data_IF_105618787194
#
_entry.id   IF_105618787194
#
_cell.length_a   1.000
_cell.length_b   1.000
_cell.length_c   1.000
_cell.angle_alpha   90.00
_cell.angle_beta   90.00
_cell.angle_gamma   90.00
#
_symmetry.space_group_name_H-M   'P 1'
#
loop_
_entity.id
_entity.type
_entity.pdbx_description
1 polymer ?
#
# COMPACT_ATOMS: atom_id res chain seq x y z
N UNK A 1 4.50 -0.60 -10.78
CA UNK A 1 4.36 0.01 -9.20
C UNK A 1 2.82 -0.71 -9.10
N UNK A 2 1.74 -0.44 -9.28
CA UNK A 2 0.76 -1.57 -8.31
C UNK A 2 0.64 -3.02 -9.57
N UNK A 3 0.73 -2.70 -10.63
CA UNK A 3 0.62 -4.21 -11.08
C UNK A 3 1.66 -5.30 -10.38
N UNK A 4 2.80 -4.81 -10.46
CA UNK A 4 3.95 -5.36 -9.34
C UNK A 4 3.23 -5.68 -8.05
N UNK A 5 2.57 -5.28 -7.64
CA UNK A 5 2.78 -5.15 -6.15
C UNK A 5 1.62 -6.46 -6.25
N UNK A 6 0.03 -6.37 -6.96
CA UNK A 6 -0.41 -7.45 -6.99
C UNK A 6 0.01 -8.41 -7.46
N UNK A 7 1.26 -8.60 -7.98
CA UNK A 7 1.99 -9.69 -8.60
C UNK A 7 2.73 -10.45 -7.12
N UNK A 8 3.13 -9.43 -6.54
CA UNK A 8 3.44 -9.76 -5.24
C UNK A 8 2.77 -10.96 -4.43
N UNK A 9 1.78 -10.14 -4.11
CA UNK A 9 0.71 -10.83 -3.24
C UNK A 9 0.02 -11.69 -3.98
N UNK A 10 -0.29 -12.04 -4.81
CA UNK A 10 -0.63 -13.81 -5.82
C UNK A 10 0.38 -14.68 -5.81
N UNK A 11 1.49 -14.39 -5.62
CA UNK A 11 2.89 -15.69 -5.32
C UNK A 11 3.38 -15.83 -3.85
N UNK A 12 2.67 -15.50 -3.44
CA UNK A 12 3.29 -16.02 -1.81
C UNK A 12 1.94 -16.96 -0.99
N UNK A 13 2.34 -17.54 -1.14
CA UNK A 13 1.41 -18.79 0.23
C UNK A 13 1.48 -18.40 1.37
N UNK A 14 0.35 -17.81 2.14
CA UNK A 14 -0.50 -17.56 3.16
C UNK A 14 -0.76 -15.87 3.63
N UNK A 15 -1.21 -15.67 1.86
CA UNK A 15 -2.16 -14.47 2.11
C UNK A 15 -3.47 -14.82 2.20
N UNK A 16 -4.14 -15.88 2.24
CA UNK A 16 -5.52 -16.15 2.29
C UNK A 16 -5.86 -16.77 3.91
N UNK A 17 -5.63 -15.77 4.48
CA UNK A 17 -6.74 -16.44 6.38
C UNK A 17 -5.85 -14.81 7.11
N UNK A 18 -7.27 -13.94 6.76
CA UNK A 18 -7.60 -13.05 8.21
C UNK A 18 -8.53 -13.60 8.82
N UNK A 19 -8.14 -14.45 9.91
CA UNK A 19 -9.27 -14.34 10.78
C UNK A 19 -9.13 -12.73 12.01
N UNK A 20 -10.61 -12.65 12.15
CA UNK A 20 -10.39 -11.04 13.08
C UNK A 20 -10.16 -11.67 14.73
N UNK A 21 -8.80 -11.50 14.80
CA UNK A 21 -8.10 -11.83 16.28
C UNK A 21 -7.00 -10.45 16.29
N UNK A 22 -6.20 -10.90 17.48
CA UNK A 22 -5.48 -10.17 17.68
C UNK A 22 -4.15 -9.66 16.85
N UNK A 23 -3.53 -9.01 16.19
CA UNK A 23 -2.85 -8.89 15.47
C UNK A 23 -1.42 -10.25 15.21
N UNK A 24 -1.90 -11.14 14.17
CA UNK A 24 -0.92 -12.10 14.00
C UNK A 24 0.12 -11.73 13.63
N UNK A 25 1.19 -12.85 13.56
CA UNK A 25 2.73 -12.57 12.61
C UNK A 25 2.82 -12.53 11.45
N UNK A 26 1.95 -12.48 10.60
CA UNK A 26 1.12 -12.13 9.33
C UNK A 26 1.36 -10.83 8.99
N UNK A 27 0.60 -9.92 10.15
CA UNK A 27 0.17 -8.95 9.50
C UNK A 27 1.44 -7.82 10.51
N UNK A 28 2.54 -8.28 11.20
CA UNK A 28 3.28 -7.60 11.59
C UNK A 28 4.14 -7.40 10.65
N UNK A 29 4.32 -8.79 10.21
CA UNK A 29 5.18 -8.72 9.46
C UNK A 29 4.90 -7.74 7.88
N UNK A 30 3.65 -7.85 7.60
CA UNK A 30 3.00 -6.93 6.73
C UNK A 30 3.57 -5.25 6.88
N UNK A 31 3.62 -4.89 8.24
CA UNK A 31 3.63 -3.82 8.65
C UNK A 31 4.79 -3.20 8.36
N UNK A 32 5.77 -4.17 8.83
CA UNK A 32 7.41 -3.74 8.63
C UNK A 32 7.67 -3.77 7.07
N UNK A 33 7.04 -4.59 6.32
CA UNK A 33 6.86 -4.68 5.03
C UNK A 33 6.35 -3.36 4.15
N UNK A 34 5.34 -2.82 4.74
CA UNK A 34 4.78 -1.42 4.36
C UNK A 34 5.83 -0.55 4.69
N UNK A 35 6.22 -0.18 6.06
CA UNK A 35 6.93 0.91 6.37
C UNK A 35 8.52 1.02 5.60
N UNK A 36 9.22 -0.30 5.12
CA UNK A 36 10.19 -0.53 4.18
C UNK A 36 9.80 -0.08 2.88
N UNK A 37 8.77 -0.47 2.49
CA UNK A 37 8.19 0.25 1.13
C UNK A 37 7.96 1.47 1.03
N UNK A 38 7.59 1.90 1.93
CA UNK A 38 7.23 3.14 2.31
C UNK A 38 8.45 4.16 1.96
N UNK A 39 9.25 3.54 3.02
CA UNK A 39 10.58 4.49 3.13
C UNK A 39 11.45 4.59 1.61
N UNK A 40 11.32 3.51 1.07
CA UNK A 40 11.93 3.17 -0.07
C UNK A 40 11.41 4.10 -1.40
N UNK A 41 9.95 4.27 -1.43
CA UNK A 41 9.31 4.76 -2.33
C UNK A 41 9.50 5.99 -2.03
N UNK A 42 9.46 7.02 -0.74
CA UNK A 42 9.57 8.64 -0.53
C UNK A 42 11.09 8.76 -1.29
N UNK A 43 12.15 8.07 -0.45
CA UNK A 43 13.41 8.05 -1.23
C UNK A 43 13.13 8.58 -3.01
N UNK A 44 12.33 7.17 -3.22
CA UNK A 44 12.50 7.77 -5.30
C UNK A 44 11.95 8.72 -5.41
N UNK A 45 10.55 9.00 -4.82
CA UNK A 45 10.04 10.07 -5.68
C UNK A 45 10.66 11.52 -5.33
N UNK A 46 10.82 11.45 -3.67
CA UNK A 46 12.22 12.54 -3.62
C UNK A 46 13.28 12.77 -4.85
N UNK A 47 13.93 11.73 -5.28
CA UNK A 47 14.85 12.00 -6.00
C UNK A 47 14.18 12.23 -7.39
N UNK A 48 12.94 11.69 -7.62
CA UNK A 48 12.00 12.09 -9.01
C UNK A 48 12.06 13.60 -9.35
N UNK A 49 11.15 13.96 -8.25
CA UNK A 49 11.11 15.30 -7.85
C UNK A 49 11.84 16.13 -7.72
N UNK A 50 13.24 16.13 -7.62
CA UNK A 50 14.26 16.74 -7.62
C UNK A 50 14.17 17.92 -6.00
N UNK A 51 13.67 17.30 -4.79
CA UNK A 51 13.26 17.87 -4.07
C UNK A 51 13.68 16.87 -2.93
N UNK A 52 14.32 17.39 -1.28
CA UNK A 52 14.49 16.34 -0.40
C UNK A 52 13.13 15.81 0.13
N UNK A 53 12.79 14.63 0.05
CA UNK A 53 11.55 14.33 1.24
C UNK A 53 11.90 14.57 2.33
N UNK A 54 10.80 16.02 2.38
CA UNK A 54 10.54 16.32 3.78
C UNK A 54 9.82 15.05 5.01
N UNK A 55 9.46 15.60 5.88
CA UNK A 55 8.78 14.62 7.12
C UNK A 55 7.40 13.93 6.49
N UNK A 56 6.66 15.50 5.58
CA UNK A 56 5.31 14.85 5.34
C UNK A 56 5.21 14.41 3.96
N UNK A 57 6.14 14.72 3.23
CA UNK A 57 6.34 13.43 1.95
C UNK A 57 6.38 12.13 2.32
N UNK A 58 7.33 12.00 3.37
CA UNK A 58 7.41 10.28 3.64
C UNK A 58 6.13 10.03 4.77
N UNK A 59 5.26 10.54 5.45
CA UNK A 59 4.38 10.56 5.82
C UNK A 59 2.84 10.20 4.92
N UNK A 60 3.21 11.28 3.68
CA UNK A 60 2.19 10.93 3.03
C UNK A 60 2.38 9.45 2.37
N UNK A 61 3.50 9.37 2.18
CA UNK A 61 3.32 8.25 1.15
C UNK A 61 3.47 6.86 2.06
N UNK A 62 3.71 6.50 3.49
CA UNK A 62 3.56 6.18 4.23
C UNK A 62 2.18 5.57 4.76
N UNK A 63 1.29 6.72 4.80
CA UNK A 63 -0.44 6.42 4.81
C UNK A 63 -0.45 6.31 3.99
N UNK A 64 -0.55 6.64 1.91
CA UNK A 64 -0.73 5.66 1.26
C UNK A 64 -0.87 4.14 0.87
N UNK A 65 0.78 4.06 1.63
CA UNK A 65 0.55 2.30 1.32
C UNK A 65 0.08 1.63 2.64
N UNK A 66 -0.24 1.88 3.54
CA UNK A 66 -1.02 1.57 4.70
C UNK A 66 -2.26 1.37 3.93
N UNK A 67 -2.73 2.65 3.51
CA UNK A 67 -4.23 2.84 2.61
C UNK A 67 -4.48 1.65 2.07
N UNK A 68 -3.55 1.79 0.68
CA UNK A 68 -3.34 0.64 -0.41
C UNK A 68 -3.51 -0.17 -0.14
N UNK A 69 -2.82 -1.17 0.88
CA UNK A 69 -2.81 -2.40 1.82
C UNK A 69 -3.88 -2.89 2.02
N UNK A 70 -4.17 -1.92 3.37
CA UNK A 70 -5.82 -2.68 3.71
C UNK A 70 -7.24 -2.42 2.76
N UNK A 71 -7.12 -1.36 1.96
CA UNK A 71 -8.21 -1.68 0.70
C UNK A 71 -7.82 -2.92 -0.26
N UNK A 72 -6.73 -3.33 -0.10
CA UNK A 72 -6.18 -4.63 -1.52
C UNK A 72 -6.82 -5.44 -0.28
N UNK A 73 -6.62 -6.15 0.74
CA UNK A 73 -6.94 -6.95 1.75
C UNK A 73 -8.53 -6.83 1.76
N UNK A 74 -9.21 -5.77 1.36
CA UNK A 74 -10.59 -5.33 1.15
C UNK A 74 -11.34 -5.97 -0.08
N UNK A 75 -10.33 -5.84 -1.12
CA UNK A 75 -10.78 -6.16 -2.67
C UNK A 75 -10.34 -8.11 -2.52
N UNK A 76 -9.63 -8.58 -1.63
CA UNK A 76 -9.59 -9.80 -1.98
C UNK A 76 -10.24 -10.84 -1.11
N UNK A 77 -10.90 -10.17 0.40
CA UNK A 77 -11.90 -10.77 1.27
C UNK A 77 -13.30 -10.82 0.45
N UNK A 78 -13.90 -9.24 -0.85
CA UNK A 78 -14.76 -9.54 -1.17
C UNK A 78 -14.79 -10.22 -2.72
N UNK A 79 -14.09 -10.56 -3.11
CA UNK A 79 -13.72 -11.31 -4.10
C UNK A 79 -12.18 -12.11 -3.96
N UNK A 80 -11.88 -13.27 -4.25
CA UNK A 80 -10.73 -14.04 -4.41
C UNK A 80 -9.96 -13.58 -5.39
N UNK A 81 -10.41 -13.36 -6.23
CA UNK A 81 -9.42 -12.76 -7.36
C UNK A 81 -9.31 -11.50 -7.32
N UNK A 82 -9.28 -10.64 -6.12
CA UNK A 82 -9.68 -9.10 -6.06
C UNK A 82 -10.47 -8.34 -6.75
N UNK A 83 -11.32 -7.78 -5.93
CA UNK A 83 -12.54 -6.85 -6.41
C UNK A 83 -12.08 -6.22 -7.03
N UNK A 84 -12.33 -5.86 -8.62
CA UNK A 84 -12.13 -4.63 -8.92
C UNK A 84 -12.72 -3.53 -9.29
N UNK A 85 -13.63 -3.32 -8.68
CA UNK A 85 -14.05 -1.96 -8.30
C UNK A 85 -13.67 -1.48 -7.14
N UNK A 86 -13.09 -2.40 -5.77
CA UNK A 86 -12.39 -1.78 -4.94
C UNK A 86 -10.55 -1.55 -5.32
N UNK A 87 -10.24 -1.97 -5.61
CA UNK A 87 -9.05 -1.58 -6.24
C UNK A 87 -8.95 -0.36 -7.20
N UNK A 88 -9.98 -0.46 -8.12
CA UNK A 88 -9.83 1.10 -8.83
C UNK A 88 -10.30 2.26 -8.01
N UNK A 89 -11.06 2.02 -6.82
CA UNK A 89 -10.94 3.18 -5.94
C UNK A 89 -9.65 3.01 -4.89
N UNK A 90 -8.94 2.10 -4.75
CA UNK A 90 -8.08 2.20 -4.06
C UNK A 90 -6.81 3.27 -4.87
N UNK A 91 -6.77 3.06 -5.89
CA UNK A 91 -6.01 3.93 -7.23
C UNK A 91 -6.52 5.25 -7.20
N UNK A 92 -7.69 5.54 -7.21
CA UNK A 92 -8.13 6.88 -7.23
C UNK A 92 -7.49 7.54 -5.95
N UNK A 93 -8.00 6.95 -5.07
CA UNK A 93 -7.95 7.54 -3.20
C UNK A 93 -6.03 7.76 -3.45
N UNK A 94 -5.37 7.19 -3.37
CA UNK A 94 -3.98 7.06 -3.52
C UNK A 94 -3.01 8.73 -4.24
N UNK A 95 -3.68 8.20 -5.94
CA UNK A 95 -3.50 9.35 -6.65
C UNK A 95 -4.36 10.79 -6.24
N UNK A 96 -5.47 11.14 -5.66
CA UNK A 96 -6.20 11.72 -5.17
C UNK A 96 -5.10 12.43 -4.04
N UNK A 97 -4.95 11.72 -2.99
CA UNK A 97 -4.22 12.32 -1.81
C UNK A 97 -2.70 12.25 -2.13
N UNK A 98 -1.98 11.55 -2.83
CA UNK A 98 -1.00 12.30 -3.13
C UNK A 98 -0.51 13.60 -3.80
N UNK A 99 -1.27 13.81 -4.84
CA UNK A 99 -1.42 14.93 -5.87
C UNK A 99 -1.91 16.48 -4.87
N UNK A 100 -3.02 15.97 -4.07
CA UNK A 100 -3.14 17.13 -3.12
C UNK A 100 -1.69 17.73 -2.13
N UNK A 101 -1.07 16.69 -1.72
CA UNK A 101 0.17 16.54 -1.27
C UNK A 101 1.43 17.29 -1.77
N UNK A 102 1.47 16.89 -3.43
CA UNK A 102 2.62 17.61 -3.87
C UNK A 102 2.11 18.48 -4.70
N UNK A 103 0.80 19.29 -5.00
CA UNK A 103 0.81 20.24 -5.52
C UNK A 103 1.43 21.82 -4.49
#
# INVERSE_FOLDING_TARGET
MLDEYLAMKRTVPGFTLVDFGPPSPAEEAADDANRRLAGRLGELLAGHLGRHPGPELLRAVLVSVEAADALLQLAFRTDPAGDPAIVAETRTLVRAYLAQILD
#
